data_IF_489403325401
#
_entry.id   IF_489403325401
#
_cell.length_a   1.000
_cell.length_b   1.000
_cell.length_c   1.000
_cell.angle_alpha   90.00
_cell.angle_beta   90.00
_cell.angle_gamma   90.00
#
_symmetry.space_group_name_H-M   'P 1'
#
loop_
_entity.id
_entity.type
_entity.pdbx_description
1 polymer ?
#
# COMPACT_ATOMS: atom_id res chain seq x y z
N UNK A 1 -13.78 25.40 -4.73
CA UNK A 1 -13.30 24.75 -4.35
C UNK A 1 -13.14 23.92 -4.65
N UNK A 2 -13.45 24.20 -4.87
CA UNK A 2 -13.37 23.44 -4.63
C UNK A 2 -12.85 22.80 -4.46
N UNK A 3 -12.51 23.26 -4.22
CA UNK A 3 -12.47 22.67 -3.96
C UNK A 3 -12.43 22.26 -3.71
N UNK A 4 -12.48 22.10 -3.73
CA UNK A 4 -11.97 21.05 -2.91
C UNK A 4 -11.56 21.38 -3.02
N UNK A 5 -11.72 21.79 -2.78
CA UNK A 5 -12.18 21.21 -2.51
C UNK A 5 -11.69 20.68 -1.91
N UNK A 6 -11.85 20.57 -1.41
CA UNK A 6 -11.46 19.83 -1.01
C UNK A 6 -11.80 18.92 -0.47
N UNK A 7 -11.84 19.14 -0.02
CA UNK A 7 -11.87 18.05 0.00
C UNK A 7 -12.57 18.07 -0.79
N UNK A 8 -13.38 17.26 -0.64
CA UNK A 8 -13.38 16.64 -1.43
C UNK A 8 -13.67 16.20 -2.48
N UNK A 9 -13.91 16.04 -2.69
CA UNK A 9 -14.10 15.02 -3.39
C UNK A 9 -13.74 14.94 -3.92
N UNK A 10 -12.98 14.53 -3.90
CA UNK A 10 -12.98 13.73 -5.08
C UNK A 10 -12.63 12.67 -4.79
N UNK A 11 -12.83 12.12 -3.29
CA UNK A 11 -12.48 11.24 -2.61
C UNK A 11 -13.27 9.99 -3.20
N UNK A 12 -13.03 9.89 -4.00
CA UNK A 12 -13.44 9.17 -4.71
C UNK A 12 -13.33 9.21 -5.59
N UNK A 13 -14.13 9.18 -6.11
CA UNK A 13 -14.39 8.66 -6.57
C UNK A 13 -13.81 7.90 -6.66
N UNK A 14 -13.70 7.56 -6.73
CA UNK A 14 -12.40 7.14 -6.51
C UNK A 14 -11.80 7.34 -5.90
N UNK A 15 -11.62 7.21 -5.49
CA UNK A 15 -10.80 7.20 -4.43
C UNK A 15 -9.89 7.24 -5.28
N UNK A 16 -9.37 7.44 -6.15
CA UNK A 16 -8.05 7.10 -6.49
C UNK A 16 -7.59 8.69 -6.34
N UNK A 17 -8.16 9.79 -6.11
CA UNK A 17 -7.49 10.98 -6.11
C UNK A 17 -6.64 11.41 -4.60
N UNK A 18 -5.86 11.93 -4.56
CA UNK A 18 -5.12 12.00 -3.57
C UNK A 18 -5.94 12.46 -2.37
N UNK A 19 -7.03 13.24 -2.68
CA UNK A 19 -7.51 13.95 -1.47
C UNK A 19 -8.61 12.95 -1.07
N UNK A 20 -8.62 11.88 -1.49
CA UNK A 20 -9.60 10.49 -0.86
C UNK A 20 -9.67 10.34 0.64
N UNK A 21 -8.07 10.98 1.32
CA UNK A 21 -8.26 10.82 2.58
C UNK A 21 -8.24 11.84 3.41
N UNK A 22 -9.02 11.46 4.22
CA UNK A 22 -8.77 12.39 5.08
C UNK A 22 -7.43 12.91 6.23
N UNK A 23 -7.02 14.05 6.26
CA UNK A 23 -5.76 14.51 6.23
C UNK A 23 -6.12 14.99 8.20
N UNK A 24 -4.67 14.59 8.51
CA UNK A 24 -4.77 14.80 10.09
C UNK A 24 -4.28 15.82 10.34
N UNK A 25 -4.45 16.83 10.89
CA UNK A 25 -4.64 18.39 11.22
C UNK A 25 -3.89 19.32 10.29
N UNK A 26 -2.83 19.16 10.11
CA UNK A 26 -2.04 19.91 8.82
C UNK A 26 -1.33 19.41 8.46
N UNK A 27 -1.32 18.22 8.01
CA UNK A 27 -0.57 17.14 7.44
C UNK A 27 -0.71 17.95 6.21
N UNK A 28 0.07 18.32 5.14
CA UNK A 28 -0.03 18.80 3.53
C UNK A 28 0.45 17.46 3.12
N UNK A 29 -0.19 16.89 2.09
CA UNK A 29 0.36 15.61 1.35
C UNK A 29 0.93 16.61 -0.31
N UNK A 30 2.04 16.51 -0.33
CA UNK A 30 2.47 16.71 -2.12
C UNK A 30 1.58 15.96 -2.98
N UNK A 31 1.20 16.90 -3.49
CA UNK A 31 0.20 16.32 -4.62
C UNK A 31 1.64 15.11 -5.84
N UNK A 32 1.73 13.85 -5.91
CA UNK A 32 2.83 13.72 -6.85
C UNK A 32 1.82 13.73 -8.10
N UNK A 33 2.50 13.57 -8.72
CA UNK A 33 2.06 13.00 -10.53
C UNK A 33 3.02 12.01 -10.69
N UNK A 34 2.06 10.86 -11.08
CA UNK A 34 3.06 9.65 -11.72
C UNK A 34 3.64 9.77 -13.18
N UNK A 35 4.36 9.65 -13.81
CA UNK A 35 4.83 9.18 -15.12
C UNK A 35 3.62 8.34 -15.40
N UNK A 36 3.62 8.51 -17.03
CA UNK A 36 2.76 7.72 -17.71
C UNK A 36 3.29 6.04 -17.67
N UNK A 37 4.94 5.87 -17.25
CA UNK A 37 4.93 4.50 -17.33
C UNK A 37 4.56 4.09 -16.22
N UNK A 38 4.58 4.99 -14.96
CA UNK A 38 4.75 4.43 -13.74
C UNK A 38 3.16 4.58 -13.97
N UNK A 39 2.00 4.79 -14.68
CA UNK A 39 0.58 4.72 -14.66
C UNK A 39 0.40 3.67 -15.24
N UNK A 40 1.08 3.00 -16.47
CA UNK A 40 0.91 1.86 -16.94
C UNK A 40 0.91 0.71 -16.41
N UNK A 41 2.09 0.82 -15.73
CA UNK A 41 2.48 -0.19 -14.62
C UNK A 41 1.47 -0.20 -13.25
N UNK A 42 1.21 0.78 -12.77
CA UNK A 42 0.27 0.36 -11.90
C UNK A 42 -1.38 0.35 -11.90
N UNK A 43 -1.46 0.59 -13.09
CA UNK A 43 -2.66 -0.11 -14.03
C UNK A 43 -3.00 -1.59 -13.81
N UNK A 44 -1.86 -2.12 -14.50
CA UNK A 44 -1.40 -3.40 -15.03
C UNK A 44 -1.35 -4.42 -13.33
N UNK A 45 -0.68 -3.42 -12.61
CA UNK A 45 0.22 -5.00 -11.45
C UNK A 45 -1.04 -4.27 -10.42
N UNK A 46 -1.46 -3.57 -9.91
CA UNK A 46 -2.06 -2.72 -8.66
C UNK A 46 -3.52 -3.86 -8.18
N UNK A 47 -3.75 -4.48 -9.49
CA UNK A 47 -5.08 -5.49 -9.02
C UNK A 47 -4.81 -6.53 -8.58
N UNK A 48 -3.74 -6.88 -8.79
CA UNK A 48 -2.76 -8.15 -7.94
C UNK A 48 -2.02 -7.85 -6.56
N UNK A 49 -1.67 -6.62 -6.89
CA UNK A 49 -0.26 -6.53 -5.62
C UNK A 49 -0.96 -6.02 -4.87
N UNK A 50 -1.92 -4.89 -5.12
CA UNK A 50 -2.70 -4.14 -4.17
C UNK A 50 -4.12 -3.80 -3.71
N UNK A 51 -4.48 -3.34 -2.72
CA UNK A 51 -5.76 -3.06 -2.25
C UNK A 51 -5.66 -1.86 -1.39
N UNK A 52 -7.01 -1.21 -1.61
CA UNK A 52 -7.41 -0.18 -0.78
C UNK A 52 -7.63 -0.54 0.44
N UNK A 53 -7.49 0.68 1.14
CA UNK A 53 -8.17 0.71 2.53
C UNK A 53 -9.65 0.19 2.80
N UNK A 54 -9.95 -0.88 3.03
CA UNK A 54 -11.36 -1.15 3.11
C UNK A 54 -11.98 -1.55 4.52
N UNK A 55 -12.78 -1.79 4.74
CA UNK A 55 -13.51 -2.55 6.13
C UNK A 55 -14.13 -4.08 6.00
N UNK A 56 -13.01 -4.65 5.58
CA UNK A 56 -12.55 -6.26 5.39
C UNK A 56 -11.47 -6.33 5.42
N UNK A 57 -11.48 -8.43 6.50
CA UNK A 57 -10.24 -8.63 6.57
C UNK A 57 -9.60 -9.01 5.11
N UNK A 58 -7.96 -9.30 5.46
CA UNK A 58 -7.54 -9.52 4.47
C UNK A 58 -7.81 -11.13 4.31
N UNK A 59 -7.76 -12.03 3.49
CA UNK A 59 -7.27 -13.13 3.06
C UNK A 59 -5.99 -13.39 2.77
N UNK A 60 -4.91 -13.02 3.36
CA UNK A 60 -3.93 -13.08 3.19
C UNK A 60 -3.17 -14.36 2.66
N UNK A 61 -3.34 -15.73 2.50
CA UNK A 61 -2.93 -16.87 2.47
C UNK A 61 -3.39 -16.70 0.66
N UNK A 62 -4.90 -16.42 0.51
CA UNK A 62 -5.04 -16.17 -1.02
C UNK A 62 -4.70 -15.21 -1.62
N UNK A 63 -4.38 -14.13 -0.67
CA UNK A 63 -3.41 -12.99 -1.75
C UNK A 63 -2.29 -13.04 -2.28
N UNK A 64 -1.41 -14.11 -1.22
CA UNK A 64 0.03 -14.45 -1.31
C UNK A 64 -0.05 -15.23 -2.43
N UNK A 65 -1.46 -16.33 -2.37
CA UNK A 65 -1.58 -17.75 -3.06
C UNK A 65 -0.19 -18.73 -2.64
N UNK A 66 -0.46 -18.58 -1.28
CA UNK A 66 0.13 -19.37 -0.32
C UNK A 66 -0.59 -19.49 0.86
N UNK A 67 0.38 -20.86 1.78
CA UNK A 67 -0.20 -21.26 3.36
C UNK A 67 0.72 -20.87 4.06
N UNK A 68 0.97 -21.21 5.21
CA UNK A 68 1.65 -20.98 6.42
C UNK A 68 3.02 -19.79 6.05
N UNK A 69 3.14 -19.14 5.43
CA UNK A 69 3.98 -18.48 5.72
C UNK A 69 3.89 -17.31 6.41
N UNK A 70 4.98 -17.13 7.22
CA UNK A 70 5.20 -15.47 8.17
C UNK A 70 4.69 -14.39 7.10
N UNK A 71 4.04 -13.61 8.36
CA UNK A 71 3.50 -12.25 7.25
C UNK A 71 3.75 -10.89 8.67
N UNK A 72 4.38 -10.07 7.84
CA UNK A 72 4.57 -9.18 8.72
C UNK A 72 3.99 -7.52 7.70
N UNK A 73 3.65 -6.62 8.44
CA UNK A 73 3.12 -5.45 7.71
C UNK A 73 4.03 -4.63 7.96
N UNK A 74 4.51 -3.91 7.05
CA UNK A 74 5.49 -2.12 7.27
C UNK A 74 4.64 -1.38 6.79
N UNK A 75 4.48 -0.17 7.86
CA UNK A 75 4.15 0.82 7.92
C UNK A 75 4.78 1.88 7.35
N UNK A 76 4.51 3.23 6.46
CA UNK A 76 4.90 4.45 5.97
C UNK A 76 6.04 3.62 5.57
N UNK A 77 5.96 2.90 4.28
CA UNK A 77 6.71 1.75 3.24
C UNK A 77 7.71 3.27 2.46
N UNK A 78 6.98 4.32 2.22
CA UNK A 78 7.72 5.28 1.61
C UNK A 78 7.21 4.84 0.28
N UNK A 79 9.14 5.46 -0.04
CA UNK A 79 9.15 4.53 -1.75
C UNK A 79 9.50 2.81 -1.86
N UNK A 80 9.39 2.39 -0.67
CA UNK A 80 9.38 1.08 -0.75
C UNK A 80 11.19 0.49 -0.74
N UNK A 81 12.29 1.10 -1.08
CA UNK A 81 13.32 0.78 -1.08
C UNK A 81 13.72 0.14 0.02
N UNK A 82 13.63 0.01 1.20
CA UNK A 82 13.92 -0.79 2.12
C UNK A 82 13.01 -2.48 1.77
N UNK A 83 12.11 -2.36 1.45
CA UNK A 83 10.67 -3.19 1.53
C UNK A 83 11.39 -3.91 0.43
N UNK A 84 12.04 -3.67 -1.05
CA UNK A 84 12.34 -4.10 -2.48
C UNK A 84 13.50 -4.71 -1.84
N UNK A 85 14.37 -4.14 -1.00
CA UNK A 85 15.90 -4.62 -0.80
C UNK A 85 15.73 -5.93 0.23
N UNK A 86 14.98 -6.09 0.72
CA UNK A 86 15.11 -7.08 2.21
C UNK A 86 14.14 -8.23 0.99
N UNK A 87 12.85 -8.00 1.09
CA UNK A 87 11.78 -9.14 0.42
C UNK A 87 12.62 -10.40 0.08
N UNK A 88 13.33 -9.96 -1.03
CA UNK A 88 14.15 -11.13 -1.52
C UNK A 88 15.01 -11.78 -0.26
N UNK A 89 15.50 -11.18 0.40
CA UNK A 89 15.86 -12.05 1.42
C UNK A 89 15.26 -12.69 2.57
N UNK A 90 14.08 -12.67 2.38
CA UNK A 90 13.20 -13.18 3.24
C UNK A 90 11.89 -14.05 2.45
N UNK A 91 12.24 -14.49 1.31
CA UNK A 91 11.14 -15.24 0.96
C UNK A 91 10.28 -16.02 1.06
N UNK A 92 10.40 -16.58 1.98
CA UNK A 92 9.19 -17.33 3.04
C UNK A 92 8.20 -16.41 4.19
N UNK A 93 8.60 -15.12 3.54
CA UNK A 93 7.85 -14.19 4.35
C UNK A 93 7.16 -13.45 3.40
N UNK A 94 5.59 -13.06 4.42
CA UNK A 94 4.85 -12.22 3.41
C UNK A 94 4.94 -11.13 3.87
N UNK A 95 5.44 -9.91 2.69
CA UNK A 95 5.32 -8.37 3.71
C UNK A 95 4.24 -7.76 2.88
N UNK A 96 3.44 -7.17 3.71
CA UNK A 96 2.18 -5.88 3.18
C UNK A 96 2.97 -4.73 3.82
N UNK A 97 3.05 -4.03 2.74
CA UNK A 97 3.52 -2.64 2.87
C UNK A 97 2.57 -1.61 2.91
N UNK A 98 2.59 -0.64 3.62
CA UNK A 98 1.42 0.09 3.83
C UNK A 98 1.51 1.41 3.75
N UNK A 99 1.27 2.10 3.06
CA UNK A 99 1.41 3.51 2.65
C UNK A 99 0.33 4.48 1.91
N UNK A 100 0.05 5.61 2.72
CA UNK A 100 -0.82 6.73 2.04
C UNK A 100 -0.29 7.16 0.20
N UNK A 101 0.81 7.51 -0.05
CA UNK A 101 1.60 8.33 -0.75
C UNK A 101 1.56 7.42 -1.80
N UNK A 102 0.60 7.61 -2.77
CA UNK A 102 0.15 6.82 -3.93
C UNK A 102 1.63 7.26 -5.13
N UNK A 103 2.51 8.22 -5.27
CA UNK A 103 3.76 7.82 -5.15
C UNK A 103 4.88 7.42 -5.23
N UNK A 104 4.81 7.01 -3.70
CA UNK A 104 5.87 6.17 -3.20
C UNK A 104 5.23 4.71 -3.53
N UNK A 105 3.94 4.23 -3.53
CA UNK A 105 3.54 2.59 -3.83
C UNK A 105 3.50 2.44 -5.44
N UNK A 106 3.76 3.60 -6.19
CA UNK A 106 4.07 3.46 -7.20
C UNK A 106 5.69 2.54 -7.74
N UNK A 107 6.44 3.54 -6.88
CA UNK A 107 8.28 2.88 -7.03
C UNK A 107 8.03 1.92 -6.81
N UNK A 108 7.43 1.57 -5.37
CA UNK A 108 7.85 -0.16 -5.18
C UNK A 108 7.11 -0.76 -6.12
N UNK A 109 6.08 -0.70 -6.70
CA UNK A 109 4.95 -1.32 -7.69
C UNK A 109 6.47 -1.64 -8.70
N UNK A 110 6.91 -0.68 -9.12
CA UNK A 110 8.31 -0.82 -9.85
C UNK A 110 9.08 -1.70 -9.96
N UNK A 111 9.83 -1.65 -8.60
CA UNK A 111 10.46 -2.48 -7.95
C UNK A 111 10.25 -3.77 -7.90
N UNK A 112 8.93 -3.89 -7.16
CA UNK A 112 8.64 -5.44 -7.49
C UNK A 112 8.21 -6.10 -8.77
N UNK A 113 8.44 -5.13 -10.15
CA UNK A 113 7.86 -5.95 -11.27
C UNK A 113 9.13 -6.10 -12.05
N UNK A 114 10.37 -4.83 -11.82
CA UNK A 114 11.38 -5.42 -12.72
C UNK A 114 12.21 -6.04 -11.67
N UNK A 115 12.61 -6.51 -10.40
CA UNK A 115 13.13 -7.31 -9.66
C UNK A 115 12.42 -8.74 -9.31
N UNK A 116 11.23 -8.84 -10.43
CA UNK A 116 10.39 -10.21 -10.01
C UNK A 116 9.90 -10.52 -8.59
N UNK A 117 9.71 -10.07 -7.62
CA UNK A 117 9.55 -9.47 -6.29
C UNK A 117 7.91 -10.51 -5.98
N UNK A 118 7.99 -11.77 -5.38
CA UNK A 118 6.80 -12.42 -5.09
C UNK A 118 6.08 -12.20 -3.84
N UNK A 119 6.71 -11.79 -2.78
CA UNK A 119 6.15 -11.94 -1.96
C UNK A 119 6.06 -10.28 -1.08
N UNK A 120 5.58 -9.64 -1.61
CA UNK A 120 5.20 -8.15 -1.26
C UNK A 120 3.84 -7.74 -1.68
N UNK A 121 3.07 -7.86 -1.13
CA UNK A 121 1.45 -7.21 -1.32
C UNK A 121 1.49 -5.54 -0.81
N UNK A 122 0.45 -4.86 -1.09
CA UNK A 122 0.62 -3.42 -0.87
C UNK A 122 -0.93 -2.93 -0.67
N UNK A 123 -1.13 -2.11 0.34
CA UNK A 123 -2.32 -1.69 0.74
C UNK A 123 -2.00 -0.01 1.08
N UNK A 124 -2.91 0.73 0.28
CA UNK A 124 -3.06 2.26 -0.12
C UNK A 124 -3.82 2.81 1.41
N UNK A 125 -3.41 3.31 2.62
CA UNK A 125 -4.56 3.79 3.64
C UNK A 125 -3.25 4.05 4.79
N UNK A 126 -4.15 4.69 5.59
CA UNK A 126 -3.60 5.07 6.80
C UNK A 126 -3.42 3.64 7.52
N UNK A 127 -2.01 3.61 8.17
CA UNK A 127 -1.22 2.10 8.97
C UNK A 127 -2.30 1.51 10.14
N UNK A 128 -2.85 2.54 11.07
CA UNK A 128 -3.79 2.41 12.12
C UNK A 128 -5.20 1.95 11.67
N UNK A 129 -5.57 2.44 10.52
CA UNK A 129 -6.81 1.80 9.63
C UNK A 129 -6.56 0.39 9.16
N UNK A 130 -6.00 0.28 8.49
CA UNK A 130 -5.74 -1.07 7.50
C UNK A 130 -5.34 -1.95 9.07
N UNK A 131 -4.62 -1.64 9.83
CA UNK A 131 -4.35 -2.54 11.19
C UNK A 131 -5.62 -2.62 11.96
N UNK A 132 -6.53 -2.21 12.25
CA UNK A 132 -7.98 -1.99 12.57
C UNK A 132 -8.95 -2.68 11.65
N UNK A 133 -8.53 -2.72 10.65
CA UNK A 133 -9.70 -2.86 9.53
C UNK A 133 -9.76 -3.93 8.79
N UNK A 134 -8.29 -4.28 8.72
CA UNK A 134 -8.31 -5.02 7.43
C UNK A 134 -6.79 -6.39 7.79
N UNK A 135 -7.05 -6.21 9.28
CA UNK A 135 -5.68 -7.30 9.60
C UNK A 135 -7.05 -7.92 10.88
N UNK A 136 -6.84 -8.93 10.32
CA UNK A 136 -7.55 -9.96 11.56
C UNK A 136 -6.86 -10.31 12.69
N UNK A 137 -7.58 -10.59 14.19
CA UNK A 137 -6.73 -11.06 15.35
C UNK A 137 -5.66 -11.95 14.81
N UNK A 138 -4.47 -11.47 15.33
CA UNK A 138 -3.16 -12.83 15.88
C UNK A 138 -3.20 -13.49 14.42
N UNK A 139 -3.21 -12.59 13.18
CA UNK A 139 -3.00 -12.97 11.98
C UNK A 139 -1.40 -12.35 11.51
N UNK A 140 -0.87 -11.53 11.79
CA UNK A 140 0.98 -11.07 11.81
C UNK A 140 1.88 -11.53 12.81
N UNK A 141 3.11 -11.93 12.21
CA UNK A 141 3.82 -12.29 12.95
C UNK A 141 4.79 -11.27 13.50
N UNK A 142 4.59 -9.98 12.80
CA UNK A 142 5.19 -9.04 13.30
C UNK A 142 4.84 -7.39 12.48
N UNK A 143 5.22 -6.36 13.13
CA UNK A 143 5.01 -4.98 12.68
C UNK A 143 5.87 -4.21 12.51
N UNK A 144 6.47 -3.38 11.34
CA UNK A 144 7.45 -2.89 11.44
C UNK A 144 6.89 -1.60 11.04
N UNK A 145 7.23 -0.07 11.69
CA UNK A 145 6.98 1.18 11.54
C UNK A 145 8.38 1.74 11.06
N UNK A 146 8.35 2.49 10.03
CA UNK A 146 9.28 3.11 9.69
C UNK A 146 9.14 4.81 9.88
N UNK A 147 8.06 5.45 10.93
CA UNK A 147 7.76 6.62 11.11
C UNK A 147 7.71 6.62 12.48
#
# INVERSE_FOLDING_TARGET
MPRGRGLQTDFNTEFNNDLDYPRLGNVTFRRGTLTDNQNALFEEHWPKLGQMLADVPLDIPSWFGREGAKTIVEIGSGTGTSTAATAPLEKDTNIIAVELYKPGLAKLLGSIVRNDIENIRMVRGDGIEVLMRMIAPESLDGILSLI
#
